data_IF_929669634844
#
_entry.id   IF_929669634844
#
_cell.length_a   1.000
_cell.length_b   1.000
_cell.length_c   1.000
_cell.angle_alpha   90.00
_cell.angle_beta   90.00
_cell.angle_gamma   90.00
#
_symmetry.space_group_name_H-M   'P 1'
#
loop_
_entity.id
_entity.type
_entity.pdbx_description
1 polymer ?
#
# COMPACT_ATOMS: atom_id res chain seq x y z
N UNK A 1 6.39 11.88 4.92
CA UNK A 1 6.23 12.47 4.18
C UNK A 1 5.50 13.72 3.52
N UNK A 2 5.58 15.07 3.49
CA UNK A 2 4.66 15.87 3.08
C UNK A 2 4.58 16.02 1.57
N UNK A 3 3.15 16.24 1.39
CA UNK A 3 3.13 16.39 -0.45
C UNK A 3 2.25 18.05 -0.45
N UNK A 4 2.19 18.29 -2.01
CA UNK A 4 2.23 19.81 -2.45
C UNK A 4 0.44 19.77 -1.84
N UNK A 5 -0.09 19.26 -1.93
CA UNK A 5 -1.44 18.70 -1.81
C UNK A 5 -2.22 17.37 -1.52
N UNK A 6 -3.72 17.46 -0.75
CA UNK A 6 -3.69 15.89 -0.75
C UNK A 6 -4.95 15.85 -2.16
N UNK A 7 -4.54 14.13 -2.20
CA UNK A 7 -4.62 13.70 -3.87
C UNK A 7 -5.34 12.53 -3.30
N UNK A 8 -5.99 11.78 -4.57
CA UNK A 8 -6.43 10.87 -4.42
C UNK A 8 -5.68 9.88 -5.55
N UNK A 9 -5.92 8.84 -5.29
CA UNK A 9 -5.21 7.66 -6.49
C UNK A 9 -6.12 6.26 -6.32
N UNK A 10 -6.54 6.12 -7.63
CA UNK A 10 -6.77 4.74 -8.24
C UNK A 10 -5.92 3.84 -8.16
N UNK A 11 -5.65 2.64 -7.94
CA UNK A 11 -4.84 1.51 -7.86
C UNK A 11 -5.58 0.50 -8.82
N UNK A 12 -5.24 0.37 -10.20
CA UNK A 12 -6.42 -0.29 -11.15
C UNK A 12 -6.08 -2.01 -10.70
N UNK A 13 -4.82 -2.46 -10.69
CA UNK A 13 -4.37 -3.54 -9.91
C UNK A 13 -5.18 -3.63 -8.95
N UNK A 14 -5.59 -3.75 -7.90
CA UNK A 14 -6.48 -3.73 -6.76
C UNK A 14 -7.61 -2.77 -6.60
N UNK A 15 -8.19 -2.90 -8.14
CA UNK A 15 -9.65 -2.10 -7.37
C UNK A 15 -9.80 -0.50 -6.58
N UNK A 16 -8.78 -0.13 -6.11
CA UNK A 16 -8.47 0.52 -4.75
C UNK A 16 -8.70 2.29 -4.95
N UNK A 17 -9.60 2.91 -4.33
CA UNK A 17 -9.25 4.19 -4.39
C UNK A 17 -8.38 4.45 -3.11
N UNK A 18 -7.17 5.22 -3.21
CA UNK A 18 -6.63 5.92 -1.82
C UNK A 18 -6.54 7.31 -2.04
N UNK A 19 -6.86 8.11 -0.85
CA UNK A 19 -6.94 9.33 -0.17
C UNK A 19 -5.29 9.45 0.13
N UNK A 20 -4.93 10.38 -0.15
CA UNK A 20 -3.43 10.57 0.59
C UNK A 20 -4.01 12.29 0.98
N UNK A 21 -3.38 12.28 2.30
CA UNK A 21 -3.58 13.60 2.72
C UNK A 21 -2.46 14.81 2.82
N UNK A 22 -2.53 16.10 3.44
CA UNK A 22 -0.77 16.62 3.15
C UNK A 22 0.29 16.13 3.58
N UNK A 23 -0.11 15.69 4.88
CA UNK A 23 0.84 14.96 5.44
C UNK A 23 0.86 13.56 5.66
N UNK A 24 1.69 12.69 5.66
CA UNK A 24 1.79 11.46 5.43
C UNK A 24 3.11 10.79 6.33
N UNK A 25 2.38 10.49 7.80
CA UNK A 25 2.90 9.83 8.56
C UNK A 25 3.19 8.21 9.08
N UNK A 26 4.62 7.84 9.70
CA UNK A 26 4.28 6.20 9.86
C UNK A 26 5.68 6.06 10.76
N UNK A 27 5.64 5.28 11.51
CA UNK A 27 7.23 4.90 11.94
C UNK A 27 7.41 3.00 11.28
N UNK A 28 8.82 3.36 10.40
CA UNK A 28 9.56 2.57 10.07
C UNK A 28 10.15 1.19 10.73
N UNK A 29 10.08 0.04 10.17
CA UNK A 29 10.76 -1.03 10.53
C UNK A 29 11.33 -1.66 9.20
N UNK A 30 12.38 -2.77 9.58
CA UNK A 30 12.34 -3.87 8.36
C UNK A 30 10.97 -4.31 8.21
N UNK A 31 10.97 -3.93 6.40
CA UNK A 31 9.94 -4.80 5.59
C UNK A 31 8.39 -4.37 6.28
N UNK A 32 7.98 -3.03 7.31
CA UNK A 32 6.87 -2.57 8.18
C UNK A 32 6.92 -0.91 8.48
N UNK A 33 5.81 -0.92 8.14
CA UNK A 33 5.27 0.49 8.48
C UNK A 33 3.88 0.54 9.80
N UNK A 34 4.04 1.38 10.43
CA UNK A 34 3.51 1.00 11.76
C UNK A 34 2.28 2.72 11.62
N UNK A 35 1.63 3.06 12.50
CA UNK A 35 0.48 3.71 12.52
C UNK A 35 0.73 4.86 11.93
N UNK A 36 0.43 4.34 11.10
CA UNK A 36 0.32 5.41 9.09
C UNK A 36 -0.59 5.89 9.47
N UNK A 37 -0.40 7.30 9.09
CA UNK A 37 -1.82 8.36 9.15
C UNK A 37 -1.78 9.57 7.79
N UNK A 38 -2.63 9.57 7.52
CA UNK A 38 -2.53 10.73 6.04
C UNK A 38 -3.61 9.52 4.83
N UNK A 39 -3.70 8.78 5.04
CA UNK A 39 -4.13 7.67 4.45
C UNK A 39 -5.23 7.24 4.39
N UNK A 40 -5.98 6.67 3.56
CA UNK A 40 -7.24 6.32 3.39
C UNK A 40 -7.31 5.15 2.53
N UNK A 41 -7.98 4.01 2.59
CA UNK A 41 -8.55 3.15 1.05
C UNK A 41 -10.45 3.78 1.34
N UNK A 42 -10.70 3.51 -0.08
CA UNK A 42 -12.33 3.62 0.22
C UNK A 42 -12.40 2.12 0.02
N UNK A 43 -13.58 1.98 1.02
CA UNK A 43 -13.61 0.15 1.36
C UNK A 43 -15.75 0.62 0.92
N UNK A 44 -16.50 0.37 -0.02
CA UNK A 44 -17.45 0.18 0.02
C UNK A 44 -17.75 1.96 -0.44
N UNK A 45 -18.81 2.47 0.69
CA UNK A 45 -18.87 3.70 1.01
C UNK A 45 -18.30 4.75 1.81
N UNK A 46 -16.99 3.86 2.71
CA UNK A 46 -16.32 4.42 3.84
C UNK A 46 -14.77 4.77 3.84
N UNK A 47 -14.34 5.94 4.09
CA UNK A 47 -12.93 5.77 3.80
C UNK A 47 -12.28 5.04 5.36
N UNK A 48 -11.70 4.33 4.76
CA UNK A 48 -11.16 3.84 6.33
C UNK A 48 -9.66 4.07 6.08
N UNK A 49 -9.19 4.18 7.09
CA UNK A 49 -7.89 4.69 7.32
C UNK A 49 -6.74 3.71 7.57
N UNK A 50 -5.58 3.48 6.83
CA UNK A 50 -4.61 2.03 7.31
C UNK A 50 -3.76 2.74 8.15
N UNK A 51 -3.55 1.47 8.73
CA UNK A 51 -2.60 1.78 10.02
C UNK A 51 -1.21 1.26 10.50
N UNK A 52 -1.65 -0.04 9.19
CA UNK A 52 -0.39 -1.31 9.29
C UNK A 52 -0.30 -1.24 7.89
N UNK A 53 1.08 -1.41 7.00
CA UNK A 53 1.31 -1.97 6.24
C UNK A 53 2.63 -3.26 6.17
N UNK A 54 2.88 -4.10 5.55
CA UNK A 54 3.64 -5.25 6.30
C UNK A 54 3.88 -6.48 4.91
N UNK A 55 5.46 -6.69 4.99
CA UNK A 55 5.94 -7.84 4.34
C UNK A 55 6.12 -8.85 5.53
N UNK A 56 4.78 -9.66 5.30
CA UNK A 56 5.09 -10.54 6.74
C UNK A 56 6.11 -11.80 6.35
N UNK A 57 6.24 -12.56 4.86
CA UNK A 57 7.59 -13.37 4.37
C UNK A 57 7.76 -12.98 2.70
N UNK A 58 9.16 -12.42 2.97
CA UNK A 58 9.49 -11.87 1.79
C UNK A 58 9.58 -12.88 0.26
N UNK A 59 9.38 -13.86 0.75
CA UNK A 59 9.37 -15.07 -0.70
C UNK A 59 7.80 -14.88 -1.32
N UNK A 60 7.17 -14.40 -0.16
CA UNK A 60 5.49 -14.62 -0.44
C UNK A 60 5.28 -13.55 -1.93
N UNK A 61 6.26 -12.40 -1.78
CA UNK A 61 6.18 -11.18 -2.80
C UNK A 61 4.49 -10.46 -2.56
N UNK A 62 4.37 -10.47 -1.26
CA UNK A 62 2.77 -9.78 -0.74
C UNK A 62 3.45 -8.71 0.12
N UNK A 63 2.29 -7.73 0.23
CA UNK A 63 2.44 -7.21 1.45
C UNK A 63 0.47 -7.01 1.89
N UNK A 64 0.82 -6.89 3.23
CA UNK A 64 -0.52 -6.92 4.00
C UNK A 64 -0.49 -5.62 4.55
N UNK A 65 -1.71 -4.95 4.35
CA UNK A 65 -2.45 -3.46 4.66
C UNK A 65 -3.19 -4.00 6.13
N UNK A 66 -3.03 -3.08 7.10
CA UNK A 66 -4.44 -3.53 7.89
C UNK A 66 -4.90 -2.06 8.58
N UNK A 67 -6.56 -2.20 8.48
CA UNK A 67 -7.24 -1.17 9.21
C UNK A 67 -7.12 -1.07 10.93
N UNK A 68 -7.57 -0.03 11.25
CA UNK A 68 -8.11 0.33 12.75
C UNK A 68 -9.04 -1.22 13.60
N UNK A 69 -9.47 -1.41 12.76
CA UNK A 69 -10.84 -2.68 12.98
C UNK A 69 -9.81 -4.21 12.70
N UNK A 70 -8.97 -4.04 12.54
CA UNK A 70 -8.24 -5.47 12.64
C UNK A 70 -7.87 -6.11 11.73
N UNK A 71 -9.04 -5.55 10.33
CA UNK A 71 -8.93 -6.59 9.10
C UNK A 71 -8.15 -6.12 8.29
N UNK A 72 -7.51 -7.15 7.67
CA UNK A 72 -6.00 -7.20 6.84
C UNK A 72 -6.88 -7.51 5.29
N UNK A 73 -5.89 -6.74 4.89
CA UNK A 73 -6.12 -7.10 2.68
C UNK A 73 -4.65 -7.47 2.74
N UNK A 74 -3.90 -8.28 1.73
CA UNK A 74 -2.94 -8.69 1.46
C UNK A 74 -2.94 -8.55 -0.37
N UNK A 75 -2.21 -7.69 -0.93
CA UNK A 75 -1.98 -7.71 -2.56
C UNK A 75 -0.35 -8.14 -3.11
N UNK A 76 -0.11 -8.20 -4.27
CA UNK A 76 1.15 -9.22 -4.76
C UNK A 76 1.64 -7.43 -4.94
N UNK A 77 3.34 -7.98 -4.83
CA UNK A 77 4.22 -5.78 -4.75
C UNK A 77 4.14 -5.67 -5.90
N UNK A 78 3.44 -7.04 -6.98
CA UNK A 78 3.25 -6.14 -8.31
C UNK A 78 2.24 -5.26 -8.75
N UNK A 79 1.63 -5.42 -7.88
CA UNK A 79 -0.14 -4.36 -8.08
C UNK A 79 0.47 -2.85 -7.64
N UNK A 80 1.63 -2.47 -7.45
CA UNK A 80 2.00 -1.35 -7.02
C UNK A 80 3.34 -0.95 -7.72
N UNK A 81 3.92 -1.44 -8.39
CA UNK A 81 4.85 -1.57 -9.40
C UNK A 81 4.34 -0.22 -10.61
N UNK A 82 5.35 0.10 -11.67
CA UNK A 82 4.67 1.01 -12.66
C UNK A 82 5.02 -0.27 -13.03
N UNK A 83 4.57 -0.24 -14.77
CA UNK A 83 4.36 -0.86 -15.96
C UNK A 83 6.22 -1.37 -16.69
N UNK A 84 7.10 -0.19 -16.25
CA UNK A 84 8.43 -1.28 -16.59
C UNK A 84 8.94 -1.48 -15.22
N UNK A 85 8.84 -0.94 -13.62
CA UNK A 85 9.33 -1.85 -12.77
C UNK A 85 8.70 -3.08 -12.48
N UNK A 86 7.31 -3.58 -12.95
CA UNK A 86 7.24 -4.64 -13.03
C UNK A 86 7.35 -5.78 -13.99
N UNK A 87 7.56 -5.33 -15.12
CA UNK A 87 8.57 -5.91 -16.31
C UNK A 87 9.43 -6.29 -15.46
N UNK A 88 10.52 -5.49 -15.43
CA UNK A 88 12.36 -5.95 -15.04
C UNK A 88 11.97 -7.02 -13.94
N UNK A 89 11.48 -6.68 -13.11
CA UNK A 89 10.92 -7.40 -11.78
C UNK A 89 10.43 -8.76 -11.98
N UNK A 90 9.49 -9.40 -12.92
CA UNK A 90 9.36 -10.16 -13.61
C UNK A 90 10.58 -10.85 -14.87
N UNK A 91 11.35 -10.24 -15.22
CA UNK A 91 12.54 -10.90 -15.89
C UNK A 91 13.16 -11.83 -15.06
N UNK A 92 13.70 -10.91 -13.82
CA UNK A 92 14.15 -11.00 -12.69
C UNK A 92 14.11 -12.69 -12.09
N UNK A 93 12.88 -12.75 -11.76
CA UNK A 93 12.20 -13.98 -10.75
C UNK A 93 12.03 -15.09 -12.24
N UNK A 94 12.05 -14.89 -13.41
CA UNK A 94 12.72 -15.66 -14.35
C UNK A 94 13.45 -16.46 -14.53
N UNK A 95 14.90 -15.87 -14.46
CA UNK A 95 16.25 -16.48 -14.37
C UNK A 95 16.17 -16.77 -13.13
#
# INVERSE_FOLDING_TARGET
MKLKAPYEHFFTETNTRVSYALEVTSYIEKLKMKKITGIKSKQMFLWVPLTEMIIEDPASNKILFRTPMGIGKSFPITAFMSDEEKHKYLERAAN
#
